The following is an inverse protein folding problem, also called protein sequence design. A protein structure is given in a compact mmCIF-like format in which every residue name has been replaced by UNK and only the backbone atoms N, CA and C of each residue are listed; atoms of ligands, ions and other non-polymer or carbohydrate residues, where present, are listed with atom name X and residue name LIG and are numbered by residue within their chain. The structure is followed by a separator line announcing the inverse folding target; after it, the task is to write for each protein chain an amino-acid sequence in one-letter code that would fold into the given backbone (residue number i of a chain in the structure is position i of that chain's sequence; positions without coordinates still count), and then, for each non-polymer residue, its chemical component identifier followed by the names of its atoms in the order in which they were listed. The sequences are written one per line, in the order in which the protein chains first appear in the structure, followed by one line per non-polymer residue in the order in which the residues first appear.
data_IF_231966831016
#
_entry.id   IF_231966831016
#
_cell.length_a   1.000
_cell.length_b   1.000
_cell.length_c   1.000
_cell.angle_alpha   90.00
_cell.angle_beta   90.00
_cell.angle_gamma   90.00
#
_symmetry.space_group_name_H-M   'P 1'
#
loop_
_entity.id
_entity.type
_entity.pdbx_description
1 polymer ?
#
# COMPACT_ATOMS: atom_id res chain seq x y z
N UNK A 1 33.97 73.20 -11.86
CA UNK A 1 33.61 71.94 -11.44
C UNK A 1 32.18 71.43 -11.55
N UNK A 2 31.88 70.88 -12.31
CA UNK A 2 30.28 70.51 -12.06
C UNK A 2 30.56 69.16 -11.56
N UNK A 3 29.67 68.96 -10.66
CA UNK A 3 29.63 67.21 -10.27
C UNK A 3 28.30 67.18 -10.34
N UNK A 4 28.42 65.54 -11.46
CA UNK A 4 27.04 65.18 -12.08
C UNK A 4 26.75 64.05 -11.37
N UNK A 5 26.24 64.62 -10.12
CA UNK A 5 25.01 63.12 -9.58
C UNK A 5 24.49 62.37 -10.00
N UNK A 6 24.83 61.24 -10.43
CA UNK A 6 24.08 60.58 -11.66
C UNK A 6 22.93 59.89 -10.78
N UNK A 7 21.91 60.01 -11.42
CA UNK A 7 20.49 59.89 -10.68
C UNK A 7 19.63 58.64 -11.17
N UNK A 8 20.33 57.58 -10.45
CA UNK A 8 20.09 56.13 -10.78
C UNK A 8 18.47 56.51 -11.64
N UNK A 9 18.05 55.82 -12.22
CA UNK A 9 16.61 55.54 -12.88
C UNK A 9 15.62 54.45 -12.07
N UNK A 10 14.27 54.46 -11.65
CA UNK A 10 13.37 53.60 -11.34
C UNK A 10 14.24 52.32 -11.00
N UNK A 11 13.94 51.84 -12.89
CA UNK A 11 13.73 50.72 -13.00
C UNK A 11 15.51 49.84 -12.45
N UNK A 12 16.54 50.80 -12.46
CA UNK A 12 17.79 50.03 -11.97
C UNK A 12 17.73 49.67 -10.55
N UNK A 13 16.89 50.28 -9.86
CA UNK A 13 16.85 50.39 -8.35
C UNK A 13 16.01 49.68 -7.89
N UNK A 14 15.11 48.97 -8.84
CA UNK A 14 14.13 47.70 -8.87
C UNK A 14 15.22 46.57 -8.96
N UNK A 15 15.50 46.32 -10.13
CA UNK A 15 16.45 45.57 -10.62
C UNK A 15 18.08 44.99 -9.48
N UNK A 16 18.24 46.21 -8.96
CA UNK A 16 19.56 45.79 -8.21
C UNK A 16 18.36 45.27 -6.61
N UNK A 17 17.59 45.73 -6.17
CA UNK A 17 16.63 44.98 -5.16
C UNK A 17 16.07 43.55 -5.71
N UNK A 18 15.69 43.13 -6.25
CA UNK A 18 15.56 41.87 -6.97
C UNK A 18 16.69 40.97 -6.91
N UNK A 19 17.75 41.66 -7.58
CA UNK A 19 18.89 40.43 -7.42
C UNK A 19 19.62 40.79 -5.70
N UNK A 20 19.67 41.77 -4.86
CA UNK A 20 19.84 41.21 -3.59
C UNK A 20 18.57 40.20 -2.87
N UNK A 21 17.93 40.23 -3.09
CA UNK A 21 16.76 39.28 -2.51
C UNK A 21 17.05 37.90 -2.78
N UNK A 22 17.47 37.94 -4.49
CA UNK A 22 17.43 36.53 -4.77
C UNK A 22 18.73 36.18 -4.16
N UNK A 23 19.91 36.40 -3.84
CA UNK A 23 21.11 36.22 -3.35
C UNK A 23 20.69 35.67 -1.89
N UNK A 24 20.10 36.86 -0.78
CA UNK A 24 19.75 36.38 0.37
C UNK A 24 18.84 35.09 0.09
N UNK A 25 17.91 35.02 -0.67
CA UNK A 25 17.02 34.00 -0.70
C UNK A 25 18.00 32.53 -0.89
N UNK A 26 18.69 32.51 -1.67
CA UNK A 26 19.64 31.42 -1.87
C UNK A 26 20.44 31.43 -1.19
N UNK A 27 21.46 32.12 -0.11
CA UNK A 27 21.76 31.72 0.77
C UNK A 27 21.21 30.81 2.30
N UNK A 28 19.67 31.32 2.58
CA UNK A 28 18.97 30.90 3.20
C UNK A 28 18.13 29.27 2.97
N UNK A 29 18.38 29.23 1.76
CA UNK A 29 17.86 28.21 0.76
C UNK A 29 19.08 27.03 1.43
N UNK A 30 20.21 27.20 0.82
CA UNK A 30 21.00 26.03 1.42
C UNK A 30 21.64 25.99 2.62
N UNK A 31 20.83 26.76 3.43
CA UNK A 31 21.06 26.09 5.29
C UNK A 31 19.72 25.12 5.52
N UNK A 32 18.81 25.30 4.80
CA UNK A 32 17.62 24.52 5.23
C UNK A 32 17.55 23.60 4.55
N UNK A 33 18.38 23.08 3.15
CA UNK A 33 18.47 22.08 2.75
C UNK A 33 19.45 20.68 3.12
N UNK A 34 20.20 21.48 4.24
CA UNK A 34 21.18 20.41 4.93
C UNK A 34 19.97 20.18 6.16
N UNK A 35 19.01 20.42 6.41
CA UNK A 35 17.84 19.46 6.90
C UNK A 35 17.92 18.49 6.53
N UNK A 36 18.68 17.67 6.75
CA UNK A 36 18.10 16.14 6.69
C UNK A 36 16.91 16.06 7.44
N UNK A 37 15.82 15.47 6.78
CA UNK A 37 14.50 15.58 6.73
C UNK A 37 15.15 13.48 7.16
N UNK A 38 15.15 13.16 8.62
CA UNK A 38 15.39 11.75 9.06
C UNK A 38 14.03 11.60 8.11
N UNK A 39 14.27 10.46 7.26
CA UNK A 39 13.30 9.63 6.89
C UNK A 39 12.98 8.60 8.04
N UNK A 40 11.42 8.84 8.05
CA UNK A 40 11.22 7.76 9.11
C UNK A 40 11.82 6.16 8.72
N UNK A 41 12.66 6.42 9.99
CA UNK A 41 13.14 4.91 10.15
C UNK A 41 12.47 4.03 9.68
N UNK A 42 12.31 3.46 8.42
CA UNK A 42 11.36 1.85 8.26
C UNK A 42 12.15 0.82 8.72
N UNK A 43 11.92 0.75 10.44
CA UNK A 43 12.28 -0.41 10.88
C UNK A 43 11.87 -1.62 10.30
N UNK A 44 12.57 -1.94 9.45
CA UNK A 44 12.25 -3.23 8.53
C UNK A 44 12.42 -4.26 9.78
N UNK A 45 11.20 -4.36 10.01
CA UNK A 45 10.80 -5.43 11.38
C UNK A 45 11.66 -6.73 11.16
N UNK A 46 12.61 -6.99 11.64
CA UNK A 46 13.54 -8.11 11.43
C UNK A 46 12.49 -9.44 12.49
N UNK A 47 11.45 -9.30 12.20
CA UNK A 47 10.57 -10.08 12.58
C UNK A 47 9.79 -10.79 11.27
N UNK A 48 9.47 -12.34 11.51
CA UNK A 48 8.42 -12.76 10.33
C UNK A 48 7.29 -12.09 10.00
N UNK A 49 7.05 -11.97 8.50
CA UNK A 49 6.25 -11.36 7.47
C UNK A 49 4.74 -11.74 8.24
N UNK A 50 4.05 -11.47 9.15
CA UNK A 50 2.81 -11.81 9.31
C UNK A 50 1.56 -11.47 8.63
N UNK A 51 0.71 -12.08 7.97
CA UNK A 51 -0.27 -12.27 7.35
C UNK A 51 -1.73 -13.20 7.62
N UNK A 52 -3.07 -11.90 7.60
CA UNK A 52 -3.86 -12.91 8.10
C UNK A 52 -4.95 -12.99 6.85
N UNK A 53 -5.39 -14.31 6.73
CA UNK A 53 -5.64 -15.10 5.89
C UNK A 53 -6.96 -15.26 6.62
N UNK A 54 -8.10 -14.86 5.84
CA UNK A 54 -9.48 -15.30 6.12
C UNK A 54 -10.25 -16.07 4.95
N UNK A 55 -11.12 -17.36 5.46
CA UNK A 55 -11.15 -17.93 3.73
C UNK A 55 -12.58 -18.17 3.95
N UNK A 56 -13.52 -18.04 2.98
CA UNK A 56 -15.05 -18.22 3.07
C UNK A 56 -15.30 -19.42 3.64
N UNK A 57 -14.71 -20.23 3.79
CA UNK A 57 -14.72 -22.03 4.36
C UNK A 57 -14.86 -21.94 5.78
N UNK A 58 -16.40 -22.62 6.11
CA UNK A 58 -16.19 -22.98 7.71
C UNK A 58 -15.18 -23.84 8.50
N UNK A 59 -15.36 -23.68 9.57
CA UNK A 59 -14.71 -24.85 10.05
C UNK A 59 -14.06 -25.90 10.11
N UNK A 60 -15.09 -26.83 9.85
CA UNK A 60 -14.99 -28.38 9.02
C UNK A 60 -13.80 -28.24 7.86
N UNK A 61 -14.06 -27.76 6.79
CA UNK A 61 -13.94 -27.45 5.62
C UNK A 61 -12.56 -27.28 5.44
N UNK A 62 -12.07 -25.81 6.27
CA UNK A 62 -10.75 -25.09 6.58
C UNK A 62 -10.23 -25.75 7.03
N UNK A 63 -10.49 -26.63 7.94
CA UNK A 63 -9.38 -27.54 9.16
C UNK A 63 -9.22 -28.52 8.50
N UNK A 64 -9.52 -29.36 7.82
CA UNK A 64 -9.25 -30.70 6.59
C UNK A 64 -8.85 -30.20 5.42
N UNK A 65 -9.18 -28.84 4.70
CA UNK A 65 -8.21 -28.99 3.70
C UNK A 65 -7.07 -27.24 3.20
N UNK A 66 -7.73 -26.25 4.02
CA UNK A 66 -6.84 -25.30 3.83
C UNK A 66 -5.94 -25.40 4.87
N UNK A 67 -6.19 -26.00 6.24
CA UNK A 67 -4.90 -25.23 7.31
C UNK A 67 -3.85 -26.28 6.99
N UNK A 68 -4.00 -27.98 6.58
CA UNK A 68 -2.51 -28.26 5.91
C UNK A 68 -1.71 -27.74 5.28
N UNK A 69 -2.48 -27.03 4.37
CA UNK A 69 -1.35 -26.14 3.33
C UNK A 69 -0.89 -25.18 3.99
N UNK A 70 -1.44 -24.41 4.91
CA UNK A 70 -1.01 -23.10 5.47
C UNK A 70 0.34 -23.92 6.54
N UNK A 71 -0.14 -24.81 6.95
CA UNK A 71 0.80 -25.58 8.33
C UNK A 71 2.55 -25.71 7.45
N UNK A 72 2.18 -26.36 5.81
CA UNK A 72 2.93 -26.82 5.14
C UNK A 72 3.91 -25.33 4.03
N UNK A 73 3.21 -24.34 4.25
CA UNK A 73 3.73 -23.00 3.97
C UNK A 73 4.66 -22.73 4.88
N UNK A 74 4.01 -22.88 6.39
CA UNK A 74 4.43 -21.84 7.50
C UNK A 74 5.84 -22.35 7.57
N UNK A 75 5.76 -23.64 7.71
CA UNK A 75 6.97 -24.77 7.84
C UNK A 75 8.34 -24.73 6.59
N UNK A 76 7.68 -24.05 5.48
CA UNK A 76 8.47 -24.02 4.17
C UNK A 76 8.96 -22.26 4.51
N UNK A 77 8.38 -21.58 4.61
CA UNK A 77 9.20 -20.66 5.28
C UNK A 77 9.70 -20.48 6.34
N UNK A 78 9.90 -21.30 7.20
CA UNK A 78 11.28 -21.35 7.69
C UNK A 78 11.15 -20.01 8.66
N UNK A 79 10.14 -19.22 9.31
CA UNK A 79 9.93 -18.03 9.98
C UNK A 79 9.93 -16.80 9.72
N UNK A 80 10.52 -16.98 7.82
CA UNK A 80 10.79 -15.88 7.31
C UNK A 80 9.31 -14.99 7.05
N UNK A 81 8.31 -15.62 7.35
CA UNK A 81 6.83 -15.83 6.69
C UNK A 81 5.64 -16.92 7.64
N UNK A 82 4.61 -15.52 8.28
CA UNK A 82 3.73 -16.86 9.02
C UNK A 82 2.46 -16.11 8.15
N UNK A 83 1.50 -17.14 8.34
CA UNK A 83 -0.04 -17.32 8.06
C UNK A 83 -0.56 -17.56 8.83
N UNK A 84 -1.64 -16.73 9.31
CA UNK A 84 -2.37 -16.93 10.40
C UNK A 84 -3.50 -17.44 9.72
N UNK A 85 -4.50 -18.19 10.16
CA UNK A 85 -5.83 -18.66 9.45
C UNK A 85 -6.60 -18.71 9.86
N UNK A 86 -7.90 -17.62 9.52
CA UNK A 86 -9.39 -17.18 10.01
C UNK A 86 -10.18 -17.71 9.20
N UNK A 87 -11.36 -18.89 9.93
CA UNK A 87 -12.42 -19.21 9.17
C UNK A 87 -13.66 -18.45 8.70
N UNK A 88 -14.80 -18.86 7.68
CA UNK A 88 -15.77 -17.71 7.60
C UNK A 88 -16.52 -17.07 8.68
N UNK A 89 -16.34 -15.41 8.78
CA UNK A 89 -17.21 -14.71 9.86
C UNK A 89 -16.04 -14.39 10.37
N UNK A 90 -15.37 -15.21 10.73
CA UNK A 90 -14.28 -14.78 12.03
C UNK A 90 -13.88 -13.56 11.85
N UNK A 91 -13.23 -13.00 11.42
CA UNK A 91 -12.89 -11.30 11.26
C UNK A 91 -13.95 -10.38 10.75
N UNK A 92 -14.21 -10.93 9.23
CA UNK A 92 -15.26 -10.06 8.36
C UNK A 92 -16.26 -11.08 8.21
N UNK A 93 -17.62 -10.23 7.65
CA UNK A 93 -18.39 -11.41 7.04
C UNK A 93 -17.58 -11.77 5.68
N UNK A 94 -17.78 -12.86 5.35
CA UNK A 94 -17.88 -13.73 4.01
C UNK A 94 -18.15 -12.87 2.91
N UNK A 95 -19.66 -12.03 2.97
CA UNK A 95 -19.39 -11.28 1.58
C UNK A 95 -18.49 -9.94 1.76
N UNK A 96 -17.85 -9.71 2.61
CA UNK A 96 -17.09 -8.76 2.77
C UNK A 96 -15.47 -8.55 2.54
N UNK A 97 -15.61 -9.75 1.98
CA UNK A 97 -13.85 -9.99 1.79
C UNK A 97 -12.96 -9.76 1.56
N UNK A 98 -13.18 -9.25 0.08
CA UNK A 98 -12.79 -8.85 -1.09
C UNK A 98 -12.62 -7.71 -0.84
N UNK A 99 -13.72 -6.33 -0.16
CA UNK A 99 -13.51 -5.08 0.24
C UNK A 99 -12.34 -5.01 1.72
N UNK A 100 -12.53 -6.07 2.16
CA UNK A 100 -11.33 -6.03 3.53
C UNK A 100 -9.85 -6.67 2.56
N UNK A 101 -10.01 -7.11 2.07
CA UNK A 101 -8.32 -7.10 1.46
C UNK A 101 -8.19 -5.77 0.80
N UNK A 102 -9.14 -5.36 0.04
CA UNK A 102 -8.58 -4.00 -0.57
C UNK A 102 -8.66 -2.75 0.13
N UNK A 103 -8.87 -2.86 2.10
CA UNK A 103 -8.60 -2.05 2.43
C UNK A 103 -7.76 -2.38 3.15
N UNK A 104 -7.15 -3.10 3.26
CA UNK A 104 -5.85 -3.71 4.05
C UNK A 104 -6.10 -4.27 5.85
N UNK A 105 -7.17 -4.58 5.46
CA UNK A 105 -7.71 -5.10 6.84
C UNK A 105 -7.67 -6.87 6.89
N UNK A 106 -7.56 -7.59 6.01
CA UNK A 106 -7.31 -8.70 5.58
C UNK A 106 -5.58 -8.82 4.46
N UNK A 107 -4.52 -9.69 4.89
CA UNK A 107 -3.70 -9.12 3.86
C UNK A 107 -3.32 -10.61 2.72
N UNK A 108 -4.29 -11.58 2.93
CA UNK A 108 -4.51 -12.71 2.24
C UNK A 108 -6.40 -13.31 2.61
N UNK A 109 -6.70 -13.14 1.16
CA UNK A 109 -8.53 -14.22 1.54
C UNK A 109 -8.17 -15.95 0.54
N UNK A 110 -8.81 -16.42 0.94
CA UNK A 110 -9.10 -17.69 0.15
C UNK A 110 -10.89 -17.91 0.02
N UNK A 111 -10.83 -17.23 -1.45
CA UNK A 111 -12.87 -17.20 -1.76
C UNK A 111 -12.86 -18.13 -3.04
N UNK A 112 -14.07 -18.53 -2.99
CA UNK A 112 -14.98 -18.59 -4.61
C UNK A 112 -15.28 -17.56 -5.59
N UNK A 113 -15.60 -17.85 -6.79
CA UNK A 113 -15.72 -16.69 -7.72
C UNK A 113 -17.31 -16.39 -7.21
N UNK A 114 -18.02 -17.30 -6.85
CA UNK A 114 -19.71 -17.15 -6.44
C UNK A 114 -19.53 -15.88 -5.04
N UNK A 115 -18.56 -16.37 -4.23
CA UNK A 115 -18.92 -15.46 -2.93
C UNK A 115 -17.93 -14.28 -3.31
N UNK A 116 -17.40 -13.32 -4.20
CA UNK A 116 -16.28 -12.53 -5.02
C UNK A 116 -17.74 -11.77 -6.28
N UNK A 117 -18.55 -12.22 -6.42
CA UNK A 117 -19.89 -12.08 -7.33
C UNK A 117 -20.26 -10.22 -6.95
N UNK A 118 -19.94 -10.32 -5.53
CA UNK A 118 -20.28 -8.75 -5.04
C UNK A 118 -18.43 -7.85 -4.67
N UNK A 119 -18.03 -7.22 -5.34
CA UNK A 119 -18.58 -6.20 -5.89
C UNK A 119 -17.31 -6.82 -7.67
N UNK A 120 -17.60 -8.06 -7.45
CA UNK A 120 -16.60 -8.04 -9.03
C UNK A 120 -17.91 -9.06 -10.00
N UNK A 121 -18.86 -8.74 -10.88
CA UNK A 121 -20.29 -8.83 -11.25
C UNK A 121 -19.95 -10.27 -12.70
N UNK A 122 -18.39 -9.72 -13.08
CA UNK A 122 -18.22 -11.10 -14.01
C UNK A 122 -17.70 -12.19 -13.27
N UNK A 123 -17.33 -12.21 -12.14
CA UNK A 123 -17.31 -13.44 -11.57
C UNK A 123 -18.65 -14.61 -10.93
N UNK A 124 -19.88 -13.90 -11.61
CA UNK A 124 -21.33 -14.66 -11.63
C UNK A 124 -21.04 -15.33 -12.61
N UNK A 125 -20.42 -15.36 -13.61
CA UNK A 125 -20.21 -16.20 -15.01
C UNK A 125 -19.61 -17.32 -14.91
N UNK A 126 -18.10 -16.72 -13.86
CA UNK A 126 -17.25 -17.84 -14.12
C UNK A 126 -17.40 -19.32 -13.69
N UNK A 127 -18.21 -19.24 -12.34
CA UNK A 127 -18.76 -20.54 -11.52
C UNK A 127 -20.11 -21.68 -12.07
N UNK A 128 -20.65 -20.72 -13.06
CA UNK A 128 -21.93 -20.90 -12.81
C UNK A 128 -22.83 -21.56 -14.70
N UNK A 129 -21.63 -21.01 -15.46
CA UNK A 129 -22.53 -21.00 -16.95
C UNK A 129 -22.38 -22.65 -17.38
N UNK A 130 -23.64 -23.05 -17.75
CA UNK A 130 -24.46 -24.23 -17.88
C UNK A 130 -22.94 -24.46 -19.21
N UNK A 131 -22.81 -25.75 -19.43
CA UNK A 131 -21.85 -26.17 -20.26
C UNK A 131 -20.48 -25.39 -20.54
N UNK A 132 -19.86 -24.94 -18.87
CA UNK A 132 -18.31 -24.48 -19.08
C UNK A 132 -17.60 -25.64 -18.51
N UNK A 133 -16.48 -25.72 -19.28
CA UNK A 133 -15.85 -27.05 -18.90
C UNK A 133 -15.12 -26.79 -17.62
N UNK A 134 -15.74 -28.08 -17.16
CA UNK A 134 -14.78 -28.39 -15.92
C UNK A 134 -13.69 -28.89 -15.98
N UNK A 135 -12.76 -28.25 -14.60
CA UNK A 135 -11.38 -28.43 -14.83
C UNK A 135 -11.94 -30.21 -14.72
N UNK A 136 -11.71 -31.21 -15.76
CA UNK A 136 -10.96 -32.33 -15.49
C UNK A 136 -9.53 -32.50 -14.95
N UNK A 137 -9.28 -32.79 -13.38
CA UNK A 137 -8.16 -33.25 -13.08
C UNK A 137 -7.74 -34.33 -13.07
#
# INVERSE_FOLDING_TARGET
MTDKTKQDSPSERILASRRKFLRTAGAGAGAAAASTLAAPYVNAQNGPIKWRLQTYSGAPLGAHVIKPQIEAFNKAANGEMEIELYYADQLVPTADLFRALQNGTLDAVQSDEATMASPVDINVFGGYFPFATRYSL
#
